data_IF_869606179628
#
_entry.id   IF_869606179628
#
_cell.length_a   1.000
_cell.length_b   1.000
_cell.length_c   1.000
_cell.angle_alpha   90.00
_cell.angle_beta   90.00
_cell.angle_gamma   90.00
#
_symmetry.space_group_name_H-M   'P 1'
#
loop_
_entity.id
_entity.type
_entity.pdbx_description
1 polymer ?
#
# COMPACT_ATOMS: atom_id res chain seq x y z
N UNK A 1 -65.22 18.52 -1.90
CA UNK A 1 -63.35 18.66 -2.64
C UNK A 1 -62.94 19.64 -2.73
N UNK A 2 -62.09 19.98 -2.24
CA UNK A 2 -61.49 21.50 -2.79
C UNK A 2 -60.56 20.88 -3.22
N UNK A 3 -60.05 21.43 -4.27
CA UNK A 3 -59.62 20.84 -5.45
C UNK A 3 -58.01 22.08 -5.15
N UNK A 4 -56.87 21.21 -4.71
CA UNK A 4 -55.80 22.24 -4.57
C UNK A 4 -55.56 22.77 -5.41
N UNK A 5 -55.59 24.30 -5.14
CA UNK A 5 -55.29 25.27 -6.21
C UNK A 5 -53.98 26.04 -6.54
N UNK A 6 -53.49 25.77 -5.51
CA UNK A 6 -52.25 26.71 -4.96
C UNK A 6 -51.19 26.21 -6.04
N UNK A 7 -51.16 24.91 -7.48
CA UNK A 7 -50.15 24.97 -8.11
C UNK A 7 -51.24 24.68 -9.66
N UNK A 8 -52.23 25.77 -9.83
CA UNK A 8 -52.46 26.01 -11.13
C UNK A 8 -52.20 26.96 -12.08
N UNK A 9 -51.31 27.44 -12.05
CA UNK A 9 -50.29 28.29 -12.74
C UNK A 9 -50.08 27.98 -14.01
N UNK A 10 -50.20 26.28 -14.51
CA UNK A 10 -49.59 25.72 -15.59
C UNK A 10 -51.48 26.02 -16.68
N UNK A 11 -52.49 26.07 -15.85
CA UNK A 11 -53.53 26.08 -16.58
C UNK A 11 -53.67 27.51 -16.90
N UNK A 12 -53.41 28.81 -16.47
CA UNK A 12 -52.95 30.49 -16.82
C UNK A 12 -51.98 30.29 -17.93
N UNK A 13 -51.26 29.62 -18.04
CA UNK A 13 -50.11 29.42 -19.21
C UNK A 13 -50.34 28.41 -20.26
N UNK A 14 -50.94 27.32 -20.19
CA UNK A 14 -51.01 26.55 -20.92
C UNK A 14 -51.79 27.22 -22.16
N UNK A 15 -53.04 27.82 -22.17
CA UNK A 15 -53.93 28.42 -23.42
C UNK A 15 -52.69 29.38 -24.50
N UNK A 16 -51.43 30.10 -23.69
CA UNK A 16 -50.80 30.98 -24.14
C UNK A 16 -49.30 29.89 -25.02
N UNK A 17 -48.85 28.69 -24.06
CA UNK A 17 -48.35 28.02 -24.96
C UNK A 17 -48.66 27.31 -26.38
N UNK A 18 -50.05 26.90 -25.72
CA UNK A 18 -50.69 26.59 -27.55
C UNK A 18 -50.76 27.51 -28.95
N UNK A 19 -50.84 28.70 -28.55
CA UNK A 19 -50.82 29.50 -29.09
C UNK A 19 -49.05 29.96 -29.79
N UNK A 20 -48.47 29.31 -29.49
CA UNK A 20 -46.70 29.12 -29.35
C UNK A 20 -46.78 28.28 -30.46
N UNK A 21 -46.24 28.00 -31.79
CA UNK A 21 -45.93 27.34 -32.86
C UNK A 21 -45.15 25.80 -32.10
N UNK A 22 -45.33 24.99 -32.23
CA UNK A 22 -44.65 23.94 -31.67
C UNK A 22 -43.24 23.57 -32.63
N UNK A 23 -42.72 24.24 -32.63
CA UNK A 23 -41.18 24.23 -33.12
C UNK A 23 -40.02 24.54 -31.96
N UNK A 24 -39.28 23.45 -31.98
CA UNK A 24 -38.13 23.70 -30.95
C UNK A 24 -37.32 24.94 -31.06
N UNK A 25 -37.49 25.96 -30.14
CA UNK A 25 -36.51 26.87 -30.40
C UNK A 25 -34.67 26.67 -29.79
N UNK A 26 -34.49 25.51 -29.21
CA UNK A 26 -33.67 24.94 -28.63
C UNK A 26 -32.47 24.62 -29.93
N UNK A 27 -31.38 25.10 -30.31
CA UNK A 27 -30.55 24.27 -31.33
C UNK A 27 -28.90 24.02 -30.40
N UNK A 28 -28.76 23.18 -30.10
CA UNK A 28 -27.70 22.12 -29.92
C UNK A 28 -26.70 22.51 -30.89
N UNK A 29 -25.16 22.12 -30.67
CA UNK A 29 -24.06 21.96 -31.50
C UNK A 29 -24.28 20.34 -32.07
N UNK A 30 -23.62 20.23 -33.40
CA UNK A 30 -23.65 19.01 -33.97
C UNK A 30 -22.67 18.09 -32.82
N UNK A 31 -22.93 16.96 -32.65
CA UNK A 31 -21.48 15.98 -31.58
C UNK A 31 -22.52 16.51 -30.02
N UNK A 32 -22.91 17.18 -29.69
CA UNK A 32 -23.19 17.77 -28.49
C UNK A 32 -23.97 16.66 -27.59
N UNK A 33 -24.93 15.63 -28.18
CA UNK A 33 -25.39 14.54 -27.21
C UNK A 33 -24.55 12.93 -27.21
N UNK A 34 -24.21 13.29 -28.11
CA UNK A 34 -22.66 11.91 -28.54
C UNK A 34 -21.04 12.23 -27.50
N UNK A 35 -21.28 13.27 -27.19
CA UNK A 35 -20.05 13.34 -26.66
C UNK A 35 -20.57 13.85 -24.87
N UNK A 36 -21.91 14.28 -24.72
CA UNK A 36 -22.18 14.73 -23.42
C UNK A 36 -21.91 13.61 -21.98
N UNK A 37 -21.97 12.31 -22.63
CA UNK A 37 -21.15 11.33 -21.28
C UNK A 37 -19.79 11.51 -21.26
N UNK A 38 -19.26 11.48 -22.03
CA UNK A 38 -17.97 11.88 -22.10
C UNK A 38 -17.06 12.83 -21.05
N UNK A 39 -18.11 13.90 -21.89
CA UNK A 39 -17.78 15.43 -20.80
C UNK A 39 -18.61 15.34 -19.23
N UNK A 40 -19.80 14.49 -18.91
CA UNK A 40 -20.25 14.63 -17.74
C UNK A 40 -19.02 13.46 -17.22
N UNK A 41 -18.50 12.70 -17.54
CA UNK A 41 -17.63 11.52 -16.86
C UNK A 41 -16.38 12.45 -16.85
N UNK A 42 -16.01 13.26 -17.36
CA UNK A 42 -14.90 14.04 -17.55
C UNK A 42 -14.87 14.97 -16.41
N UNK A 43 -16.39 15.47 -16.33
CA UNK A 43 -16.13 16.58 -14.84
C UNK A 43 -16.38 15.72 -13.60
N UNK A 44 -16.72 14.89 -13.67
CA UNK A 44 -16.92 13.91 -12.38
C UNK A 44 -15.34 14.12 -11.84
N UNK A 45 -14.78 13.36 -13.13
CA UNK A 45 -13.08 12.83 -12.59
C UNK A 45 -12.48 14.36 -12.21
N UNK A 46 -12.87 15.34 -13.22
CA UNK A 46 -11.94 16.47 -12.55
C UNK A 46 -12.38 17.32 -11.05
N UNK A 47 -13.32 16.82 -10.83
CA UNK A 47 -14.14 17.34 -9.06
C UNK A 47 -13.97 16.32 -8.89
N UNK A 48 -13.92 15.07 -8.45
CA UNK A 48 -13.26 14.27 -7.64
C UNK A 48 -11.30 14.26 -7.27
N UNK A 49 -11.06 14.85 -8.42
CA UNK A 49 -9.61 14.77 -8.31
C UNK A 49 -9.68 16.25 -7.69
N UNK A 50 -10.18 17.32 -7.58
CA UNK A 50 -10.11 18.53 -6.63
C UNK A 50 -10.68 18.45 -5.01
N UNK A 51 -11.17 17.26 -4.73
CA UNK A 51 -11.68 17.44 -3.97
C UNK A 51 -10.89 16.11 -2.80
N UNK A 52 -10.06 15.18 -3.84
CA UNK A 52 -8.90 14.66 -3.03
C UNK A 52 -7.50 15.17 -3.05
N UNK A 53 -7.05 15.75 -3.98
CA UNK A 53 -6.27 16.85 -4.11
C UNK A 53 -6.60 18.05 -3.36
N UNK A 54 -6.26 18.43 -2.64
CA UNK A 54 -6.19 19.63 -1.83
C UNK A 54 -5.64 20.50 -2.09
N UNK A 55 -4.11 19.75 -2.41
CA UNK A 55 -3.32 20.57 -2.68
C UNK A 55 -2.99 20.32 -4.14
N UNK A 56 -3.49 21.16 -5.10
CA UNK A 56 -3.29 21.30 -6.74
C UNK A 56 -2.37 20.94 -7.21
N UNK A 57 -1.90 21.41 -8.37
CA UNK A 57 -0.60 20.96 -9.19
C UNK A 57 0.05 21.70 -8.24
N UNK A 58 1.33 21.75 -7.24
CA UNK A 58 2.33 22.19 -6.62
C UNK A 58 3.47 22.17 -7.47
N UNK A 59 3.86 23.65 -7.69
CA UNK A 59 5.08 23.65 -8.70
C UNK A 59 6.46 23.43 -7.79
N UNK A 60 7.53 23.07 -7.70
CA UNK A 60 8.41 22.94 -6.98
C UNK A 60 9.02 24.47 -6.73
N UNK A 61 9.60 24.76 -5.86
CA UNK A 61 10.00 26.14 -5.07
C UNK A 61 11.12 26.70 -5.94
N UNK A 62 11.13 27.52 -6.60
CA UNK A 62 11.97 28.40 -7.98
C UNK A 62 11.86 27.90 -9.71
N UNK A 63 10.74 27.18 -9.53
CA UNK A 63 10.69 26.41 -10.98
C UNK A 63 11.01 27.37 -12.22
N UNK A 64 9.93 28.51 -12.02
CA UNK A 64 9.67 29.28 -13.05
C UNK A 64 11.63 30.27 -12.98
N UNK A 65 12.24 30.52 -12.18
CA UNK A 65 13.50 31.28 -11.76
C UNK A 65 14.40 30.02 -12.62
N UNK A 66 13.93 29.16 -12.39
CA UNK A 66 15.23 28.04 -12.90
C UNK A 66 15.01 27.64 -14.65
N UNK A 67 13.37 27.51 -15.11
CA UNK A 67 13.65 27.22 -16.01
C UNK A 67 14.20 28.24 -17.08
N UNK A 68 14.64 29.02 -17.36
CA UNK A 68 15.44 29.81 -18.56
C UNK A 68 16.88 29.31 -18.96
N UNK A 69 17.45 29.46 -17.57
CA UNK A 69 19.02 28.74 -17.38
C UNK A 69 18.42 26.76 -17.66
N UNK A 70 17.87 25.90 -17.21
CA UNK A 70 17.33 25.03 -17.72
C UNK A 70 17.40 24.83 -19.13
N UNK A 71 16.41 25.72 -19.89
CA UNK A 71 16.54 25.34 -21.34
C UNK A 71 17.41 25.43 -21.91
N UNK A 72 17.85 26.93 -21.61
CA UNK A 72 19.27 27.36 -22.22
C UNK A 72 20.68 26.22 -21.93
N UNK A 73 20.64 25.33 -20.93
CA UNK A 73 21.63 24.33 -20.38
C UNK A 73 21.42 23.13 -21.47
N UNK A 74 19.83 23.06 -21.72
CA UNK A 74 19.65 21.93 -22.79
C UNK A 74 20.07 22.44 -24.55
N UNK A 75 19.58 23.43 -24.35
CA UNK A 75 20.05 23.55 -26.06
C UNK A 75 21.71 23.77 -26.20
N UNK A 76 22.36 24.40 -24.97
CA UNK A 76 23.56 24.59 -24.96
C UNK A 76 23.94 22.72 -25.48
N UNK A 77 23.71 21.37 -24.60
CA UNK A 77 24.16 19.95 -24.63
C UNK A 77 23.62 19.43 -25.83
N UNK A 78 22.18 19.97 -26.47
CA UNK A 78 22.03 19.51 -27.92
C UNK A 78 22.65 20.00 -28.79
N UNK A 79 23.26 21.32 -29.45
CA UNK A 79 24.32 21.81 -30.07
C UNK A 79 25.59 21.18 -29.83
N UNK A 80 25.89 20.79 -28.57
CA UNK A 80 27.32 20.00 -28.48
C UNK A 80 27.09 18.86 -28.75
N UNK A 81 26.13 18.03 -28.88
CA UNK A 81 25.59 16.52 -29.33
C UNK A 81 25.56 16.68 -30.65
N UNK A 82 24.97 17.44 -31.50
CA UNK A 82 24.99 17.60 -32.59
C UNK A 82 26.04 17.37 -33.32
N UNK A 83 27.14 18.41 -32.68
CA UNK A 83 28.46 18.73 -33.26
C UNK A 83 29.56 17.29 -33.14
N UNK A 84 28.92 16.62 -31.67
CA UNK A 84 29.32 15.50 -31.46
C UNK A 84 28.70 14.64 -32.04
N UNK A 85 28.82 14.33 -33.17
CA UNK A 85 28.75 13.12 -33.64
C UNK A 85 29.54 12.31 -33.00
N UNK A 86 29.42 11.78 -31.90
CA UNK A 86 29.44 10.16 -30.91
C UNK A 86 28.45 9.11 -31.92
N UNK A 87 29.54 8.40 -33.10
CA UNK A 87 28.70 7.42 -33.38
C UNK A 87 28.31 6.87 -32.24
N UNK A 88 27.24 6.26 -31.86
CA UNK A 88 27.22 5.31 -30.43
C UNK A 88 26.87 4.12 -30.91
N UNK A 89 28.01 3.88 -31.80
CA UNK A 89 28.13 2.23 -32.07
C UNK A 89 28.53 2.07 -30.90
N UNK A 90 28.42 0.66 -30.41
CA UNK A 90 28.89 -0.81 -29.71
C UNK A 90 30.09 -0.96 -30.50
N UNK A 91 30.87 -1.08 -30.16
CA UNK A 91 32.22 -1.29 -30.98
C UNK A 91 32.09 -2.87 -31.74
N UNK A 92 32.85 -2.64 -32.35
CA UNK A 92 32.58 -4.30 -33.84
C UNK A 92 32.74 -5.47 -32.66
N UNK A 93 32.10 -6.63 -32.83
CA UNK A 93 31.88 -7.93 -32.14
C UNK A 93 31.39 -7.82 -30.61
N UNK A 94 31.37 -6.37 -30.04
CA UNK A 94 30.53 -6.12 -28.38
C UNK A 94 29.71 -7.74 -28.31
N UNK A 95 28.82 -8.30 -28.99
CA UNK A 95 27.62 -8.92 -28.56
C UNK A 95 28.41 -10.42 -28.85
N UNK A 96 29.23 -10.32 -30.21
CA UNK A 96 29.31 -11.90 -29.88
C UNK A 96 30.26 -12.20 -28.89
N UNK A 97 31.48 -11.09 -28.68
CA UNK A 97 32.49 -11.58 -27.54
C UNK A 97 31.27 -11.47 -26.00
N UNK A 98 30.39 -10.96 -25.81
CA UNK A 98 29.78 -10.56 -24.52
C UNK A 98 29.38 -11.57 -23.88
N UNK A 99 28.72 -13.37 -24.59
CA UNK A 99 28.47 -14.07 -24.18
C UNK A 99 29.88 -14.86 -23.27
N UNK A 100 30.91 -14.95 -24.00
CA UNK A 100 32.15 -14.98 -23.85
C UNK A 100 32.74 -14.89 -22.56
N UNK A 101 32.68 -13.07 -22.84
CA UNK A 101 32.99 -12.65 -20.81
C UNK A 101 32.10 -12.87 -19.88
N UNK A 102 30.52 -12.54 -19.88
CA UNK A 102 29.60 -12.88 -19.07
C UNK A 102 30.10 -14.51 -18.59
N UNK A 103 30.20 -15.80 -19.46
CA UNK A 103 30.35 -17.31 -19.19
C UNK A 103 31.71 -17.42 -18.67
N UNK A 104 32.85 -16.54 -19.13
CA UNK A 104 33.91 -16.54 -18.16
C UNK A 104 33.66 -15.90 -17.05
N UNK A 105 33.22 -14.58 -16.61
CA UNK A 105 33.09 -14.31 -15.30
C UNK A 105 31.91 -14.94 -14.45
N UNK A 106 30.91 -15.53 -14.63
CA UNK A 106 30.32 -16.45 -14.00
C UNK A 106 30.70 -17.69 -13.87
N UNK A 107 31.84 -18.05 -14.60
CA UNK A 107 32.67 -19.76 -14.18
C UNK A 107 33.17 -19.54 -13.06
N UNK A 108 34.03 -18.42 -13.20
CA UNK A 108 34.90 -17.91 -12.22
C UNK A 108 34.37 -17.87 -10.54
N UNK A 109 33.06 -17.95 -10.92
CA UNK A 109 32.20 -17.65 -9.01
C UNK A 109 31.80 -19.07 -8.51
N UNK A 110 32.22 -20.07 -9.30
CA UNK A 110 32.29 -21.08 -9.26
C UNK A 110 33.28 -21.57 -7.88
N UNK A 111 34.14 -20.60 -7.14
CA UNK A 111 34.41 -20.76 -5.95
C UNK A 111 33.56 -21.28 -5.42
N UNK A 112 33.79 -22.73 -4.88
CA UNK A 112 33.26 -23.47 -4.04
C UNK A 112 33.59 -22.83 -3.14
N UNK A 113 32.25 -22.07 -2.54
CA UNK A 113 32.82 -21.51 -1.21
C UNK A 113 32.28 -22.22 -0.14
N UNK A 114 33.42 -22.56 0.21
CA UNK A 114 33.04 -24.33 1.06
C UNK A 114 32.66 -23.48 2.78
N UNK A 115 31.69 -23.89 2.27
CA UNK A 115 30.06 -23.58 3.88
C UNK A 115 30.78 -23.97 4.53
N UNK A 116 31.52 -24.10 5.30
CA UNK A 116 31.82 -25.01 6.64
C UNK A 116 30.78 -24.85 7.43
N UNK A 117 30.19 -26.24 7.64
CA UNK A 117 29.26 -26.44 8.50
C UNK A 117 29.38 -25.99 10.32
N UNK A 118 29.41 -25.34 10.62
CA UNK A 118 29.92 -24.86 12.21
C UNK A 118 28.60 -25.25 12.91
N UNK A 119 28.56 -26.91 13.39
CA UNK A 119 27.72 -26.81 14.40
C UNK A 119 27.73 -26.41 15.93
N UNK A 120 26.75 -25.04 15.81
CA UNK A 120 26.33 -24.16 16.74
C UNK A 120 26.73 -24.48 18.17
N UNK A 121 26.30 -26.07 18.20
CA UNK A 121 25.95 -26.61 19.55
C UNK A 121 26.92 -27.77 20.28
N UNK A 122 28.24 -27.77 19.58
CA UNK A 122 28.87 -28.78 19.86
C UNK A 122 30.25 -28.25 20.68
N UNK A 123 30.68 -27.30 21.16
CA UNK A 123 31.50 -27.05 21.91
C UNK A 123 31.82 -27.18 23.13
N UNK A 124 32.33 -27.60 23.74
CA UNK A 124 32.57 -27.92 25.50
C UNK A 124 32.49 -26.69 25.79
N UNK A 125 32.67 -25.65 25.92
CA UNK A 125 32.36 -24.08 25.67
C UNK A 125 30.86 -24.11 26.71
N UNK A 126 29.85 -24.76 26.09
CA UNK A 126 28.50 -24.76 26.72
C UNK A 126 28.51 -25.01 27.58
N UNK A 127 29.29 -26.02 28.54
CA UNK A 127 29.10 -26.50 29.70
C UNK A 127 29.74 -25.41 30.74
N UNK A 128 30.93 -24.52 29.93
CA UNK A 128 31.50 -23.49 30.93
C UNK A 128 30.75 -22.08 31.05
N UNK A 129 29.81 -21.85 29.92
CA UNK A 129 28.82 -20.85 30.20
C UNK A 129 27.76 -20.66 30.92
N UNK A 130 27.21 -22.13 31.43
CA UNK A 130 25.82 -22.49 32.09
C UNK A 130 26.67 -22.29 33.07
N UNK A 131 27.93 -22.94 33.60
CA UNK A 131 28.20 -22.64 35.01
C UNK A 131 28.62 -21.22 35.52
N UNK A 132 29.50 -20.38 34.87
CA UNK A 132 29.54 -18.79 34.76
C UNK A 132 28.55 -18.46 35.24
N UNK A 133 27.33 -18.45 34.20
CA UNK A 133 25.61 -17.52 34.42
C UNK A 133 25.13 -17.69 35.43
N UNK A 134 25.30 -19.46 36.34
CA UNK A 134 24.79 -19.78 37.69
C UNK A 134 25.62 -19.35 38.78
N UNK A 135 26.91 -19.00 38.33
CA UNK A 135 27.54 -18.20 39.68
C UNK A 135 27.61 -16.72 39.26
N UNK A 136 27.36 -16.23 38.49
CA UNK A 136 26.48 -14.81 37.93
C UNK A 136 25.47 -14.81 38.65
N UNK A 137 24.84 -15.36 38.48
CA UNK A 137 23.50 -15.14 39.20
C UNK A 137 22.96 -15.57 40.86
N UNK A 138 23.81 -16.64 41.01
CA UNK A 138 23.95 -16.37 42.60
C UNK A 138 24.99 -15.34 43.06
N UNK A 139 25.66 -14.77 43.03
CA UNK A 139 26.43 -13.88 43.24
C UNK A 139 25.89 -12.36 43.33
N UNK A 140 25.22 -11.96 42.52
CA UNK A 140 24.43 -10.77 42.02
C UNK A 140 23.10 -11.09 42.78
N UNK A 141 22.36 -12.29 43.58
CA UNK A 141 21.41 -12.63 44.02
C UNK A 141 21.64 -12.18 45.61
N UNK A 142 23.18 -12.93 45.95
CA UNK A 142 23.37 -12.38 47.50
C UNK A 142 23.85 -10.70 47.14
N UNK A 143 24.61 -10.36 46.38
CA UNK A 143 24.47 -8.91 46.53
C UNK A 143 23.32 -7.45 46.71
N UNK A 144 22.05 -8.04 45.74
CA UNK A 144 20.67 -7.52 46.24
C UNK A 144 19.96 -7.98 47.46
N UNK A 145 20.37 -9.59 48.28
CA UNK A 145 19.66 -9.71 49.15
C UNK A 145 20.11 -8.75 50.14
N UNK A 146 21.68 -8.92 50.12
CA UNK A 146 22.51 -7.71 51.14
C UNK A 146 21.77 -6.06 50.90
N UNK A 147 21.27 -5.90 50.07
CA UNK A 147 20.92 -4.41 50.30
C UNK A 147 19.66 -4.26 50.01
N UNK A 148 18.65 -5.27 50.56
CA UNK A 148 17.49 -5.10 49.87
C UNK A 148 16.71 -5.91 51.70
N UNK A 149 15.88 -5.38 52.08
CA UNK A 149 15.02 -6.58 52.81
C UNK A 149 13.98 -7.03 52.12
N UNK A 150 14.60 -8.40 51.57
CA UNK A 150 13.58 -9.10 50.32
C UNK A 150 12.49 -9.85 51.41
N UNK A 151 11.20 -9.45 51.52
CA UNK A 151 10.05 -9.81 51.20
C UNK A 151 9.81 -10.95 49.85
N UNK A 152 10.16 -12.52 50.14
CA UNK A 152 10.02 -13.29 49.51
C UNK A 152 8.64 -13.49 48.55
N UNK A 153 8.42 -13.08 47.11
CA UNK A 153 7.78 -13.64 46.47
C UNK A 153 8.01 -15.05 45.84
N UNK A 154 7.07 -16.00 46.08
CA UNK A 154 6.79 -17.56 45.39
C UNK A 154 7.28 -17.49 43.70
N UNK A 155 8.71 -17.76 43.25
CA UNK A 155 8.45 -18.14 41.52
C UNK A 155 7.11 -18.65 41.76
N UNK A 156 5.96 -18.24 41.24
CA UNK A 156 5.06 -18.83 40.44
C UNK A 156 5.12 -18.67 38.96
N UNK A 157 5.42 -20.01 38.62
CA UNK A 157 5.52 -20.29 36.91
C UNK A 157 4.63 -19.32 36.44
N UNK A 158 4.73 -18.20 35.16
CA UNK A 158 4.08 -17.50 34.65
C UNK A 158 2.58 -18.57 33.94
N UNK A 159 2.25 -19.03 33.68
CA UNK A 159 1.43 -20.39 33.20
C UNK A 159 0.40 -20.75 34.29
N UNK A 160 0.97 -20.67 35.40
CA UNK A 160 -0.21 -20.80 36.67
C UNK A 160 -1.20 -19.50 36.96
N UNK A 161 -0.85 -18.48 36.74
CA UNK A 161 -1.39 -17.44 37.07
C UNK A 161 -2.80 -16.89 36.12
N UNK A 162 -2.52 -17.29 34.44
CA UNK A 162 -3.40 -16.99 33.85
C UNK A 162 -4.60 -17.91 34.00
N UNK A 163 -3.97 -19.13 33.72
CA UNK A 163 -5.73 -20.00 34.10
C UNK A 163 -6.31 -19.93 35.07
N UNK A 164 -6.09 -19.91 36.53
CA UNK A 164 -6.63 -18.87 37.17
C UNK A 164 -7.58 -17.66 36.96
N UNK A 165 -7.05 -16.84 36.42
CA UNK A 165 -7.75 -15.80 35.76
C UNK A 165 -9.01 -16.16 34.90
N UNK A 166 -8.97 -16.95 34.15
CA UNK A 166 -9.90 -17.81 32.99
C UNK A 166 -10.90 -18.28 33.92
N UNK A 167 -10.90 -18.85 35.18
CA UNK A 167 -11.97 -19.52 36.13
C UNK A 167 -13.11 -18.48 37.00
N UNK A 168 -12.28 -17.04 36.92
CA UNK A 168 -12.98 -16.15 37.52
C UNK A 168 -14.29 -15.08 36.46
N UNK A 169 -14.35 -15.66 34.89
CA UNK A 169 -15.17 -15.13 34.36
C UNK A 169 -16.56 -15.79 34.59
N UNK A 170 -17.78 -14.91 35.31
CA UNK A 170 -18.95 -15.33 35.26
C UNK A 170 -20.01 -15.82 33.60
N UNK A 171 -20.71 -16.88 34.46
CA UNK A 171 -21.11 -17.83 32.93
C UNK A 171 -21.58 -17.11 32.02
N UNK A 172 -22.62 -15.76 32.81
CA UNK A 172 -23.51 -15.03 32.17
C UNK A 172 -22.54 -13.69 31.40
N UNK A 173 -21.69 -13.49 31.59
CA UNK A 173 -20.49 -12.79 30.76
C UNK A 173 -20.08 -13.45 29.54
N UNK A 174 -19.73 -14.72 29.51
CA UNK A 174 -19.41 -15.43 28.48
C UNK A 174 -20.78 -15.45 27.91
N UNK A 175 -21.97 -16.06 27.98
CA UNK A 175 -23.17 -16.16 27.50
C UNK A 175 -23.61 -14.79 26.75
N UNK A 176 -23.65 -13.19 27.72
CA UNK A 176 -23.17 -12.17 26.85
C UNK A 176 -22.70 -12.31 25.48
N UNK A 177 -21.60 -12.26 25.24
CA UNK A 177 -20.31 -12.52 24.52
C UNK A 177 -20.86 -13.49 23.29
N UNK A 178 -21.35 -14.64 23.56
CA UNK A 178 -21.78 -15.41 22.76
C UNK A 178 -22.80 -15.18 22.11
N UNK A 179 -24.19 -14.50 22.65
CA UNK A 179 -25.18 -14.27 22.02
C UNK A 179 -25.27 -12.82 21.32
N UNK A 180 -23.82 -12.19 21.32
CA UNK A 180 -23.13 -11.14 20.63
C UNK A 180 -23.04 -12.18 19.20
N UNK A 181 -22.39 -13.07 19.35
CA UNK A 181 -21.66 -13.68 18.39
C UNK A 181 -22.25 -15.69 18.02
N UNK A 182 -23.36 -15.50 16.68
CA UNK A 182 -23.03 -16.49 16.26
C UNK A 182 -24.23 -16.81 14.98
N UNK A 183 -23.81 -17.71 14.09
CA UNK A 183 -22.63 -17.95 13.43
C UNK A 183 -22.41 -18.07 12.03
N UNK A 184 -21.41 -17.90 11.06
CA UNK A 184 -20.64 -18.50 9.68
C UNK A 184 -19.25 -17.71 9.53
N UNK A 185 -18.41 -18.86 8.89
CA UNK A 185 -17.05 -18.87 9.30
C UNK A 185 -15.94 -18.48 8.50
N UNK A 186 -15.50 -17.65 9.00
CA UNK A 186 -13.96 -17.15 8.66
C UNK A 186 -13.40 -16.58 9.74
N UNK A 187 -12.36 -17.01 10.05
CA UNK A 187 -11.14 -15.70 11.13
C UNK A 187 -10.64 -15.16 9.68
N UNK A 188 -11.04 -13.38 9.75
CA UNK A 188 -10.85 -12.76 8.49
C UNK A 188 -10.08 -11.87 10.04
N UNK A 189 -8.28 -11.48 10.17
CA UNK A 189 -7.68 -10.57 10.44
C UNK A 189 -8.36 -9.56 10.14
N UNK A 190 -7.99 -8.23 10.98
CA UNK A 190 -8.17 -6.98 9.97
C UNK A 190 -7.30 -6.30 9.32
N UNK A 191 -6.82 -7.35 9.06
CA UNK A 191 -5.83 -7.34 7.58
C UNK A 191 -6.45 -7.47 6.24
N UNK A 192 -7.47 -7.85 6.28
CA UNK A 192 -8.42 -8.60 4.75
C UNK A 192 -8.98 -7.60 3.77
N UNK A 193 -9.25 -6.42 4.84
CA UNK A 193 -10.04 -5.30 3.79
C UNK A 193 -8.83 -4.52 3.32
N UNK A 194 -7.99 -4.59 3.75
CA UNK A 194 -6.81 -3.38 3.38
C UNK A 194 -6.11 -4.39 2.37
N UNK A 195 -6.07 -5.49 2.81
CA UNK A 195 -5.24 -6.57 1.13
C UNK A 195 -6.34 -6.90 0.23
N UNK A 196 -7.72 -6.96 0.32
CA UNK A 196 -8.60 -7.01 -1.03
C UNK A 196 -8.42 -5.43 -1.69
N UNK A 197 -8.44 -4.22 -0.89
CA UNK A 197 -8.28 -2.92 -1.43
C UNK A 197 -6.49 -3.08 -1.96
N UNK A 198 -5.60 -3.35 -1.93
CA UNK A 198 -4.43 -3.63 -2.30
C UNK A 198 -4.39 -4.25 -3.45
N UNK A 199 -5.39 -5.43 -3.34
CA UNK A 199 -4.84 -6.84 -4.64
C UNK A 199 -6.26 -5.93 -5.66
N UNK A 200 -7.20 -5.14 -5.58
CA UNK A 200 -8.26 -4.48 -6.53
C UNK A 200 -7.52 -3.06 -7.27
N UNK A 201 -6.31 -2.84 -6.06
CA UNK A 201 -6.01 -1.14 -7.09
C UNK A 201 -4.39 -1.68 -7.63
N UNK A 202 -3.80 -2.84 -7.40
CA UNK A 202 -2.74 -3.10 -7.71
C UNK A 202 -2.72 -4.46 -9.06
N UNK A 203 -3.73 -5.03 -9.31
CA UNK A 203 -3.80 -6.40 -10.02
C UNK A 203 -5.14 -5.96 -10.79
N UNK A 204 -5.15 -6.50 -12.15
CA UNK A 204 -6.15 -6.20 -12.93
C UNK A 204 -6.67 -7.74 -12.90
N UNK A 205 -7.69 -7.83 -13.45
CA UNK A 205 -8.78 -9.40 -13.04
C UNK A 205 -8.46 -10.08 -13.98
N UNK A 206 -7.73 -9.87 -15.44
CA UNK A 206 -7.09 -10.46 -16.32
C UNK A 206 -5.93 -11.07 -15.76
N UNK A 207 -5.02 -10.37 -14.40
CA UNK A 207 -3.80 -11.01 -14.29
C UNK A 207 -3.81 -12.41 -13.50
N UNK A 208 -5.03 -11.51 -12.34
CA UNK A 208 -5.00 -12.78 -11.42
C UNK A 208 -5.57 -14.46 -11.70
N UNK A 209 -6.12 -14.21 -12.69
CA UNK A 209 -6.16 -15.96 -13.54
C UNK A 209 -5.52 -16.33 -14.62
N UNK A 210 -4.48 -15.56 -14.73
CA UNK A 210 -3.25 -16.11 -15.55
C UNK A 210 -1.96 -16.44 -14.84
N UNK A 211 -1.80 -16.14 -13.44
CA UNK A 211 -1.21 -17.07 -12.17
C UNK A 211 -1.89 -18.13 -11.54
N UNK A 212 -2.80 -18.28 -11.83
CA UNK A 212 -3.73 -19.81 -11.20
C UNK A 212 -3.65 -20.99 -12.17
N UNK A 213 -3.35 -21.02 -13.52
CA UNK A 213 -3.01 -21.84 -14.97
C UNK A 213 -1.91 -22.32 -14.79
N UNK A 214 -0.75 -21.56 -14.06
CA UNK A 214 0.34 -22.44 -14.01
C UNK A 214 0.92 -23.13 -13.13
#
# INVERSE_FOLDING_TARGET
>A
MEKNLENSDWMKDAPKLVALRNKNPFNVPDGYFEESETNILNAIFIDNLKENYKSGFCIPQNYFENLPTQIESKIALDKLLALKKEDFTVPQNYFEEFESKLNARIGINEVKRKTKILRLWQSNIMRYASVACFVILSASGIYYYQNANIYIPQAQTTDFSNDQMLYDIDENVIIDNIEATTPSPKIISASDTEMENYILNNYSSTELVQELKQ
#
